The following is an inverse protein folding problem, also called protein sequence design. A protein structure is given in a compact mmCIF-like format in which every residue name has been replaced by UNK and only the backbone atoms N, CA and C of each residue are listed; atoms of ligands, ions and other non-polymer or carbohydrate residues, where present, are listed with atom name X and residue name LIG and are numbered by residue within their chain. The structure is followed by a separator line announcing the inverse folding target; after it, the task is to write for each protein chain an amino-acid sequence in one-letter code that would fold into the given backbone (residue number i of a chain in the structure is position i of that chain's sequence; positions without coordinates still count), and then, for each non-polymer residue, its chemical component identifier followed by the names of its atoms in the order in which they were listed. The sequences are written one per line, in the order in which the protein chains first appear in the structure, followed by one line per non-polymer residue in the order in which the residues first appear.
data_IF_149316226160
#
_entry.id   IF_149316226160
#
_cell.length_a   1.000
_cell.length_b   1.000
_cell.length_c   1.000
_cell.angle_alpha   90.00
_cell.angle_beta   90.00
_cell.angle_gamma   90.00
#
_symmetry.space_group_name_H-M   'P 1'
#
loop_
_entity.id
_entity.type
_entity.pdbx_description
1 polymer ?
#
# COMPACT_ATOMS: atom_id res chain seq x y z
N UNK A 1 10.34 25.32 18.93
CA UNK A 1 9.26 26.10 19.86
C UNK A 1 10.73 26.77 20.74
N UNK A 2 10.56 25.89 21.56
CA UNK A 2 11.16 26.07 22.94
C UNK A 2 12.50 27.07 22.73
N UNK A 3 13.10 26.61 21.28
CA UNK A 3 14.76 27.20 20.70
C UNK A 3 14.59 28.69 20.63
N UNK A 4 13.16 29.09 19.72
CA UNK A 4 12.89 30.63 19.06
C UNK A 4 12.35 31.13 20.32
N UNK A 5 12.14 30.71 21.38
CA UNK A 5 11.31 31.71 22.57
C UNK A 5 12.09 31.99 23.30
N UNK A 6 13.38 30.84 23.84
CA UNK A 6 14.26 31.34 24.68
C UNK A 6 15.52 31.62 24.18
N UNK A 7 15.68 32.50 23.02
CA UNK A 7 16.92 33.14 22.44
C UNK A 7 18.28 32.35 21.79
N UNK A 8 18.07 31.73 21.31
CA UNK A 8 18.64 31.13 20.31
C UNK A 8 19.68 30.35 20.64
N UNK A 9 20.27 29.53 21.92
CA UNK A 9 20.95 29.14 22.33
C UNK A 9 20.53 27.68 22.65
N UNK A 10 21.62 26.72 22.57
CA UNK A 10 21.51 25.41 22.79
C UNK A 10 20.83 25.06 23.90
N UNK A 11 19.54 24.49 24.27
CA UNK A 11 18.96 24.54 25.50
C UNK A 11 19.24 22.65 25.47
N UNK A 12 19.99 22.65 26.66
CA UNK A 12 19.67 21.13 27.06
C UNK A 12 18.78 21.35 27.92
N UNK A 13 17.55 20.06 27.70
CA UNK A 13 16.74 19.97 28.37
C UNK A 13 16.72 19.79 30.01
N UNK A 14 17.97 19.04 30.15
CA UNK A 14 18.60 18.69 31.89
C UNK A 14 18.40 19.77 32.43
N UNK A 15 19.08 20.89 32.13
CA UNK A 15 19.60 22.48 32.87
C UNK A 15 18.64 23.82 32.74
N UNK A 16 16.78 23.36 32.36
CA UNK A 16 15.80 24.00 32.82
C UNK A 16 15.43 24.74 33.70
N UNK A 17 15.53 25.42 34.07
CA UNK A 17 14.59 26.71 34.96
C UNK A 17 13.53 27.51 35.43
N UNK A 18 12.90 27.25 36.43
CA UNK A 18 12.03 27.83 36.31
C UNK A 18 11.71 28.69 36.03
N UNK A 19 12.80 29.60 35.71
CA UNK A 19 12.36 31.02 34.64
C UNK A 19 12.43 30.91 33.43
N UNK A 20 13.13 30.11 32.81
CA UNK A 20 13.12 29.45 31.16
C UNK A 20 11.59 29.22 31.01
N UNK A 21 11.11 28.09 31.88
CA UNK A 21 9.80 28.06 31.82
C UNK A 21 8.82 29.00 31.97
N UNK A 22 8.77 30.06 32.82
CA UNK A 22 7.99 31.22 33.13
C UNK A 22 8.30 32.05 31.70
N UNK A 23 9.26 32.37 30.78
CA UNK A 23 9.48 33.04 29.44
C UNK A 23 8.85 32.45 28.37
N UNK A 24 8.66 31.02 28.63
CA UNK A 24 7.81 30.22 27.63
C UNK A 24 6.34 30.19 27.95
N UNK A 25 6.10 30.54 28.61
CA UNK A 25 4.24 30.54 29.49
C UNK A 25 4.43 32.32 28.83
N UNK A 26 4.85 33.15 29.60
CA UNK A 26 4.57 34.46 28.91
C UNK A 26 4.78 34.78 27.68
N UNK A 27 5.12 34.19 26.94
CA UNK A 27 5.28 34.03 25.09
C UNK A 27 4.54 33.24 24.74
N UNK A 28 3.55 32.22 25.38
CA UNK A 28 2.58 31.36 25.02
C UNK A 28 1.38 32.82 25.59
N UNK A 29 1.21 33.22 26.26
CA UNK A 29 0.10 34.06 26.81
C UNK A 29 -0.20 35.10 26.12
N UNK A 30 0.79 35.39 25.72
CA UNK A 30 0.96 36.98 24.10
C UNK A 30 1.03 36.78 23.20
N UNK A 31 0.64 35.46 23.21
CA UNK A 31 0.49 34.61 21.79
C UNK A 31 1.75 35.16 20.70
N UNK A 32 2.92 35.43 21.24
CA UNK A 32 3.79 35.22 20.21
C UNK A 32 4.73 34.42 19.90
N UNK A 33 4.29 32.92 20.45
CA UNK A 33 4.58 31.87 20.24
C UNK A 33 4.94 31.48 18.43
N UNK A 34 5.84 31.26 18.17
CA UNK A 34 6.06 31.30 16.90
C UNK A 34 5.44 29.32 16.05
N UNK A 35 4.81 29.64 14.91
CA UNK A 35 4.94 28.19 14.20
C UNK A 35 6.08 27.20 14.38
N UNK A 36 5.96 26.32 15.39
CA UNK A 36 6.70 25.56 14.93
C UNK A 36 6.24 24.15 14.41
N UNK A 37 6.95 23.89 13.30
CA UNK A 37 7.08 22.53 12.83
C UNK A 37 7.87 21.72 13.07
N UNK A 38 7.71 21.21 14.39
CA UNK A 38 8.67 20.19 14.94
C UNK A 38 8.50 18.97 14.57
N UNK A 39 8.82 17.64 15.25
CA UNK A 39 8.42 16.13 14.98
C UNK A 39 7.44 15.73 15.60
N UNK A 40 6.76 16.79 16.37
CA UNK A 40 4.95 16.38 16.68
C UNK A 40 4.38 17.07 15.94
N UNK A 41 4.12 17.90 14.53
CA UNK A 41 3.64 18.42 13.68
C UNK A 41 3.61 19.77 14.18
N UNK A 42 2.57 20.41 13.66
CA UNK A 42 2.15 22.27 14.11
C UNK A 42 1.47 22.18 15.36
N UNK A 43 2.22 22.72 16.51
CA UNK A 43 1.90 23.12 17.56
C UNK A 43 1.18 24.65 17.37
N UNK A 44 -0.19 24.78 17.73
CA UNK A 44 -0.67 26.15 18.03
C UNK A 44 -1.12 26.58 19.48
N UNK A 45 -0.58 27.49 19.64
CA UNK A 45 -0.99 28.04 21.41
C UNK A 45 -2.63 29.10 21.16
N UNK A 46 -3.69 28.92 21.91
CA UNK A 46 -4.69 29.98 21.90
C UNK A 46 -4.21 30.82 23.42
N UNK A 47 -3.84 31.98 22.99
CA UNK A 47 -3.49 33.01 23.98
C UNK A 47 -4.66 33.69 24.89
N UNK A 48 -5.94 33.38 24.46
CA UNK A 48 -7.25 33.58 25.51
C UNK A 48 -7.78 32.86 26.54
N UNK A 49 -6.94 31.27 26.09
CA UNK A 49 -7.63 30.25 27.02
C UNK A 49 -6.57 29.36 27.57
N UNK A 50 -5.98 29.80 28.44
CA UNK A 50 -4.35 29.91 29.14
C UNK A 50 -4.02 28.16 29.46
N UNK A 51 -4.87 27.43 29.07
CA UNK A 51 -4.48 25.38 28.77
C UNK A 51 -5.17 25.31 27.60
N UNK A 52 -5.40 26.22 26.96
CA UNK A 52 -5.91 25.53 25.37
C UNK A 52 -5.12 25.47 24.57
N UNK A 53 -4.73 24.75 24.07
CA UNK A 53 -3.99 24.40 22.75
C UNK A 53 -5.28 23.89 22.50
N UNK A 54 -5.76 24.83 21.23
CA UNK A 54 -6.70 24.68 20.56
C UNK A 54 -5.86 23.55 19.08
N UNK A 55 -6.40 23.14 18.71
CA UNK A 55 -5.95 21.61 17.74
C UNK A 55 -4.64 21.36 18.16
N UNK A 56 -4.50 20.94 19.43
CA UNK A 56 -3.11 20.26 19.60
C UNK A 56 -3.50 18.50 18.93
N UNK A 57 -2.77 18.43 18.46
CA UNK A 57 -2.49 17.06 17.80
C UNK A 57 -1.72 16.05 18.82
N UNK A 58 -2.01 15.33 19.27
CA UNK A 58 -0.75 14.34 20.08
C UNK A 58 -0.55 13.08 19.20
N UNK A 59 0.76 13.15 19.06
CA UNK A 59 1.26 11.92 18.54
C UNK A 59 1.94 11.32 19.29
N UNK A 60 1.37 9.46 19.26
CA UNK A 60 2.47 8.48 19.28
C UNK A 60 3.48 8.33 18.13
N UNK A 61 4.23 7.84 18.81
CA UNK A 61 5.69 7.88 18.11
C UNK A 61 6.81 6.81 17.74
N UNK A 62 6.84 6.45 17.13
CA UNK A 62 8.36 5.40 17.28
C UNK A 62 9.36 5.63 16.61
N UNK A 63 10.79 5.48 17.11
CA UNK A 63 11.96 5.77 16.71
C UNK A 63 12.34 4.96 15.77
N UNK A 64 12.47 4.94 14.33
CA UNK A 64 12.99 3.77 13.43
C UNK A 64 14.11 4.21 12.76
N UNK A 65 15.46 4.35 12.29
CA UNK A 65 16.38 4.50 11.78
C UNK A 65 16.56 5.94 12.27
N UNK A 66 16.93 6.19 13.29
CA UNK A 66 17.04 7.52 14.00
C UNK A 66 15.64 8.61 13.42
N UNK A 67 14.65 8.12 12.71
CA UNK A 67 13.15 8.84 12.51
C UNK A 67 12.16 8.57 13.42
N UNK A 68 11.49 10.22 13.77
CA UNK A 68 10.38 9.46 14.07
C UNK A 68 9.28 9.39 13.14
N UNK A 69 8.62 8.29 13.67
CA UNK A 69 7.48 7.29 13.17
C UNK A 69 6.49 8.14 13.58
N UNK A 70 5.40 8.13 12.99
CA UNK A 70 4.26 8.73 13.95
C UNK A 70 3.02 7.53 13.50
N UNK A 71 2.70 6.86 14.72
CA UNK A 71 1.95 5.50 14.84
C UNK A 71 0.62 6.01 15.06
N UNK A 72 -0.17 7.07 15.04
CA UNK A 72 -0.63 7.16 16.38
C UNK A 72 -1.50 8.55 16.29
N UNK A 73 -2.76 9.69 16.40
CA UNK A 73 -2.74 10.48 16.51
C UNK A 73 -4.20 10.64 17.64
N UNK A 74 -4.32 11.96 18.37
CA UNK A 74 -5.89 12.46 18.72
C UNK A 74 -5.50 14.12 18.43
N UNK A 75 -7.00 14.47 18.02
CA UNK A 75 -6.80 15.87 18.20
C UNK A 75 -7.67 16.65 19.37
N UNK A 76 -7.17 17.29 20.25
CA UNK A 76 -7.85 17.94 21.21
C UNK A 76 -9.05 18.47 21.27
N UNK A 77 -9.83 18.95 20.12
CA UNK A 77 -10.89 19.81 19.39
C UNK A 77 -11.97 19.11 19.79
N UNK A 78 -12.56 17.57 19.71
CA UNK A 78 -13.29 17.13 20.80
C UNK A 78 -14.00 16.45 19.08
N UNK A 79 -13.67 16.31 18.31
CA UNK A 79 -14.29 16.28 16.86
C UNK A 79 -14.58 17.21 15.66
N UNK A 80 -14.62 18.13 16.21
CA UNK A 80 -14.97 19.34 15.21
C UNK A 80 -14.19 19.66 14.28
N UNK A 81 -13.62 18.91 13.39
CA UNK A 81 -12.66 18.91 12.55
C UNK A 81 -13.61 19.87 11.10
N UNK A 82 -12.52 20.76 11.05
CA UNK A 82 -12.34 21.77 9.49
C UNK A 82 -11.21 21.15 8.48
N UNK A 83 -10.35 20.30 8.68
CA UNK A 83 -9.31 19.62 8.65
C UNK A 83 -9.58 18.12 7.48
N UNK A 84 -10.24 18.08 6.10
CA UNK A 84 -10.70 17.14 5.82
C UNK A 84 -9.26 16.35 5.64
N UNK A 85 -8.39 16.70 5.50
CA UNK A 85 -6.91 15.67 5.59
C UNK A 85 -6.62 15.00 6.17
N UNK A 86 -7.23 15.76 7.64
CA UNK A 86 -7.27 14.71 9.03
C UNK A 86 -8.21 14.29 9.33
N UNK A 87 -9.42 13.81 9.17
CA UNK A 87 -10.43 13.60 8.83
C UNK A 87 -10.35 12.25 8.35
N UNK A 88 -10.27 11.35 9.61
CA UNK A 88 -10.12 9.93 9.20
C UNK A 88 -9.15 9.12 9.58
N UNK A 89 -7.65 10.02 9.89
CA UNK A 89 -6.71 9.44 10.08
C UNK A 89 -6.86 8.53 11.57
N UNK A 90 -7.23 7.62 12.22
CA UNK A 90 -7.08 6.49 13.32
C UNK A 90 -5.60 6.05 13.16
N UNK A 91 -4.49 5.91 13.24
CA UNK A 91 -3.51 5.46 13.35
C UNK A 91 -3.22 5.07 14.51
N UNK A 92 -3.54 3.58 14.61
CA UNK A 92 -3.24 3.10 15.95
C UNK A 92 -1.79 2.47 16.27
N UNK A 93 -0.71 3.14 16.88
CA UNK A 93 0.36 2.62 17.25
C UNK A 93 0.50 0.73 17.46
N UNK A 94 -0.47 0.33 18.70
CA UNK A 94 -0.71 -1.39 18.57
C UNK A 94 -1.22 -1.82 17.36
N UNK A 95 -0.95 -1.36 15.90
CA UNK A 95 -1.44 -1.93 14.49
C UNK A 95 -0.11 -1.82 13.76
N UNK A 96 0.59 -1.31 13.96
CA UNK A 96 1.88 -1.02 13.03
C UNK A 96 2.86 -2.16 13.72
N UNK A 97 3.31 -3.14 12.67
CA UNK A 97 3.69 -4.14 13.13
C UNK A 97 5.29 -4.44 12.92
N UNK A 98 6.12 -5.02 13.69
CA UNK A 98 7.39 -4.84 13.98
C UNK A 98 7.91 -6.10 13.80
N UNK A 99 8.84 -6.21 13.07
CA UNK A 99 9.65 -7.33 12.46
C UNK A 99 10.88 -7.63 12.84
N UNK A 100 11.37 -8.82 13.81
CA UNK A 100 13.06 -9.10 13.80
C UNK A 100 13.54 -9.55 13.14
N UNK A 101 14.80 -9.48 13.05
CA UNK A 101 15.69 -9.82 11.63
C UNK A 101 16.01 -11.36 12.11
N UNK A 102 15.12 -12.38 11.53
CA UNK A 102 14.99 -13.68 11.51
C UNK A 102 16.22 -13.97 10.66
N UNK A 103 16.58 -15.38 11.23
CA UNK A 103 17.48 -16.35 10.15
C UNK A 103 17.44 -15.96 8.60
N UNK A 104 17.71 -15.68 7.73
CA UNK A 104 17.41 -16.04 6.26
C UNK A 104 17.58 -17.44 5.97
N UNK A 105 16.25 -17.50 5.34
CA UNK A 105 15.94 -19.25 5.04
C UNK A 105 16.55 -18.85 3.70
N UNK A 106 17.09 -20.54 3.49
CA UNK A 106 17.89 -20.66 2.27
C UNK A 106 16.83 -21.07 0.99
N UNK A 107 16.95 -20.14 0.06
CA UNK A 107 16.46 -20.31 -1.09
C UNK A 107 16.83 -20.84 -2.49
N UNK A 108 16.43 -21.42 -3.45
CA UNK A 108 17.08 -21.85 -4.41
C UNK A 108 17.64 -20.91 -5.07
N UNK A 109 18.39 -20.44 -6.26
CA UNK A 109 19.03 -19.91 -7.05
C UNK A 109 17.53 -18.86 -7.76
N UNK A 110 17.32 -18.24 -7.68
CA UNK A 110 16.89 -17.39 -8.31
C UNK A 110 17.02 -16.79 -10.00
N UNK A 111 16.30 -17.69 -10.63
CA UNK A 111 16.52 -17.76 -12.28
C UNK A 111 15.08 -16.82 -13.02
N UNK A 112 13.98 -16.76 -12.40
CA UNK A 112 12.94 -16.00 -13.42
C UNK A 112 12.44 -15.44 -12.30
N UNK A 113 11.54 -14.52 -13.18
CA UNK A 113 10.05 -13.34 -12.92
C UNK A 113 8.62 -13.38 -13.19
N UNK A 114 7.95 -13.76 -13.06
CA UNK A 114 6.39 -14.11 -13.19
C UNK A 114 5.81 -12.90 -12.50
N UNK A 115 4.41 -12.10 -13.28
CA UNK A 115 3.74 -11.20 -12.66
C UNK A 115 2.48 -12.01 -12.84
N UNK A 116 1.35 -11.63 -12.07
CA UNK A 116 -0.08 -12.05 -12.48
C UNK A 116 -0.97 -10.64 -11.97
N UNK A 117 -1.08 -9.93 -12.24
CA UNK A 117 -2.09 -8.88 -12.55
C UNK A 117 -3.44 -8.51 -13.01
N UNK A 118 -4.32 -8.27 -11.90
CA UNK A 118 -5.76 -8.33 -11.79
C UNK A 118 -6.44 -7.20 -11.00
N UNK A 119 -7.48 -6.71 -11.97
CA UNK A 119 -8.02 -6.09 -11.88
C UNK A 119 -9.88 -6.46 -11.52
N UNK A 120 -10.77 -6.54 -10.57
CA UNK A 120 -11.37 -7.08 -10.23
C UNK A 120 -12.99 -6.65 -10.33
N UNK A 121 -13.04 -5.14 -11.06
CA UNK A 121 -13.97 -4.68 -11.01
C UNK A 121 -14.14 -3.77 -12.82
N UNK A 122 -15.37 -3.59 -13.18
CA UNK A 122 -15.91 -2.96 -14.57
C UNK A 122 -15.92 -1.69 -14.27
N UNK A 123 -16.74 -1.10 -15.35
CA UNK A 123 -17.48 0.35 -14.84
C UNK A 123 -16.49 1.29 -14.82
N UNK A 124 -17.14 2.55 -15.55
CA UNK A 124 -16.62 3.88 -15.23
C UNK A 124 -16.10 4.37 -14.23
N UNK A 125 -17.40 4.14 -12.96
CA UNK A 125 -17.23 4.49 -11.30
C UNK A 125 -16.09 3.41 -11.00
N UNK A 126 -15.80 2.25 -11.36
CA UNK A 126 -14.47 1.96 -10.89
C UNK A 126 -12.99 1.64 -11.63
N UNK A 127 -13.21 2.78 -12.22
CA UNK A 127 -11.72 3.20 -13.09
C UNK A 127 -10.37 3.00 -12.11
N UNK A 128 -10.63 3.56 -11.32
CA UNK A 128 -9.27 3.46 -10.71
C UNK A 128 -8.25 1.95 -10.43
N UNK A 129 -9.48 0.68 -10.16
CA UNK A 129 -8.74 -0.23 -10.09
C UNK A 129 -8.27 -0.95 -11.44
N UNK A 130 -8.56 -0.86 -12.72
CA UNK A 130 -7.79 -0.79 -13.91
C UNK A 130 -6.66 -0.01 -14.09
N UNK A 131 -6.63 1.33 -13.87
CA UNK A 131 -5.53 2.68 -13.84
C UNK A 131 -4.77 1.86 -12.51
N UNK A 132 -4.85 0.98 -11.78
CA UNK A 132 -3.69 0.67 -10.44
C UNK A 132 -2.90 -0.45 -11.26
N UNK A 133 -3.69 -1.54 -11.88
CA UNK A 133 -3.07 -2.73 -12.49
C UNK A 133 -2.41 -2.20 -13.40
N UNK A 134 -2.85 -1.20 -14.32
CA UNK A 134 -2.06 -0.79 -15.49
C UNK A 134 -0.89 0.06 -15.41
N UNK A 135 -0.45 1.08 -14.17
CA UNK A 135 -0.03 1.48 -13.76
C UNK A 135 1.45 0.42 -13.13
N UNK A 136 1.24 -0.68 -12.38
CA UNK A 136 1.69 -1.72 -11.75
C UNK A 136 2.38 -2.50 -13.28
N UNK A 137 1.74 -2.89 -13.96
CA UNK A 137 2.31 -3.53 -15.51
C UNK A 137 3.07 -2.29 -16.42
N UNK A 138 2.97 -0.89 -16.25
CA UNK A 138 4.22 -0.08 -16.38
C UNK A 138 5.25 -0.26 -15.89
N UNK A 139 5.52 -0.15 -14.35
CA UNK A 139 6.29 -0.12 -13.66
C UNK A 139 7.50 -1.51 -13.77
N UNK A 140 6.62 -2.62 -14.04
CA UNK A 140 7.10 -4.19 -14.99
C UNK A 140 7.86 -4.05 -15.99
N UNK A 141 7.34 -3.40 -17.08
CA UNK A 141 7.47 -3.19 -18.40
C UNK A 141 9.00 -2.27 -18.19
N UNK A 142 8.73 -1.22 -17.36
CA UNK A 142 10.66 -0.71 -16.89
C UNK A 142 11.23 -1.01 -16.53
N UNK A 143 11.00 -2.20 -15.67
CA UNK A 143 11.85 -3.55 -14.55
C UNK A 143 12.42 -4.13 -15.78
N UNK A 144 11.36 -4.26 -16.63
CA UNK A 144 12.14 -5.47 -18.28
C UNK A 144 11.65 -6.33 -18.45
N UNK A 145 10.34 -6.42 -17.89
CA UNK A 145 9.71 -7.64 -17.87
C UNK A 145 9.02 -7.56 -19.59
N UNK A 146 9.04 -8.80 -20.01
CA UNK A 146 8.67 -9.31 -21.17
C UNK A 146 6.98 -9.22 -20.87
N UNK A 147 6.04 -8.99 -21.84
CA UNK A 147 4.58 -9.19 -21.77
C UNK A 147 4.37 -11.20 -21.26
N UNK A 148 5.16 -11.71 -22.07
CA UNK A 148 4.85 -13.51 -21.62
C UNK A 148 5.30 -13.70 -20.51
N UNK A 149 5.93 -13.09 -19.56
CA UNK A 149 5.92 -13.26 -18.14
C UNK A 149 5.03 -12.30 -17.17
N UNK A 150 4.25 -11.51 -18.09
CA UNK A 150 2.83 -10.44 -16.91
C UNK A 150 1.79 -11.60 -17.58
N UNK A 151 0.70 -11.81 -16.68
CA UNK A 151 -0.83 -12.21 -17.05
C UNK A 151 -1.52 -10.68 -16.52
N UNK A 152 -1.98 -10.42 -17.40
CA UNK A 152 -2.70 -9.10 -17.22
C UNK A 152 -4.31 -9.50 -17.69
N UNK A 153 -5.28 -9.56 -16.02
CA UNK A 153 -6.58 -9.31 -16.25
C UNK A 153 -7.73 -8.42 -15.92
N UNK A 154 -8.11 -7.96 -17.05
CA UNK A 154 -8.95 -6.50 -16.68
C UNK A 154 -9.90 -6.45 -17.64
N UNK A 155 -10.84 -5.94 -17.07
CA UNK A 155 -12.77 -6.05 -17.94
C UNK A 155 -12.37 -5.42 -19.19
N UNK A 156 -11.13 -4.14 -19.58
CA UNK A 156 -10.88 -3.25 -20.71
C UNK A 156 -11.74 -2.01 -21.34
N UNK A 157 -12.55 -1.88 -20.42
CA UNK A 157 -13.82 -1.12 -20.66
C UNK A 157 -14.15 0.10 -20.16
N UNK A 158 -12.68 0.97 -19.51
CA UNK A 158 -12.24 2.32 -19.45
C UNK A 158 -11.85 3.07 -20.32
N UNK A 159 -10.52 2.38 -21.05
CA UNK A 159 -9.90 3.31 -22.55
C UNK A 159 -11.19 3.33 -23.19
N UNK A 160 -11.65 2.96 -23.81
CA UNK A 160 -13.05 3.29 -24.91
C UNK A 160 -14.47 3.75 -24.19
N UNK A 161 -14.60 3.93 -23.07
CA UNK A 161 -15.54 4.10 -21.76
C UNK A 161 -15.98 5.55 -22.50
N UNK A 162 -17.65 5.95 -23.21
CA UNK A 162 -18.35 6.85 -23.88
C UNK A 162 -17.98 8.20 -22.92
N UNK A 163 -17.89 8.31 -21.32
CA UNK A 163 -17.40 9.24 -20.62
C UNK A 163 -15.71 9.37 -20.31
N UNK A 164 -15.29 8.51 -21.21
CA UNK A 164 -13.53 9.65 -21.60
C UNK A 164 -13.24 9.99 -22.05
N UNK A 165 -12.96 11.34 -21.24
CA UNK A 165 -12.78 12.36 -23.03
C UNK A 165 -11.25 12.45 -23.26
N UNK A 166 -10.71 11.38 -23.29
CA UNK A 166 -9.00 11.07 -23.68
C UNK A 166 -9.34 9.93 -24.27
N UNK A 167 -10.20 9.27 -25.16
CA UNK A 167 -10.04 7.85 -26.06
C UNK A 167 -9.19 6.92 -25.62
N UNK A 168 -8.76 5.92 -25.32
CA UNK A 168 -7.46 5.05 -25.26
C UNK A 168 -6.36 5.85 -24.58
N UNK A 169 -6.83 6.80 -23.37
CA UNK A 169 -5.71 6.86 -22.36
C UNK A 169 -6.63 6.74 -21.09
N UNK A 170 -5.41 6.01 -20.31
CA UNK A 170 -6.08 5.54 -18.72
C UNK A 170 -4.65 6.53 -18.05
N UNK A 171 -5.16 7.31 -17.16
CA UNK A 171 -3.95 7.88 -16.02
C UNK A 171 -4.66 7.90 -14.60
N UNK A 172 -3.49 7.83 -14.01
CA UNK A 172 -3.64 8.13 -11.91
C UNK A 172 -3.39 8.77 -11.55
N UNK A 173 -3.50 10.33 -11.94
CA UNK A 173 -2.94 11.38 -11.92
C UNK A 173 -3.32 12.05 -13.56
N UNK A 174 -4.27 13.24 -13.10
CA UNK A 174 -4.52 14.43 -13.85
C UNK A 174 -2.62 14.98 -14.27
N UNK A 175 -3.16 14.75 -16.04
CA UNK A 175 -2.15 14.62 -16.83
C UNK A 175 -0.71 14.08 -16.76
N UNK A 176 -0.86 12.78 -15.78
CA UNK A 176 -0.17 11.97 -15.28
C UNK A 176 0.51 11.12 -16.99
N UNK A 177 1.16 10.32 -17.12
CA UNK A 177 1.42 9.17 -18.23
C UNK A 177 0.31 8.76 -18.75
N UNK A 178 0.04 8.43 -19.77
CA UNK A 178 -0.95 7.28 -20.08
C UNK A 178 -0.62 5.69 -19.61
N UNK A 179 -1.50 5.19 -18.83
CA UNK A 179 -0.64 3.82 -17.88
C UNK A 179 -1.23 2.30 -18.73
N UNK A 180 -1.97 2.88 -19.95
CA UNK A 180 -3.03 2.48 -20.85
C UNK A 180 -2.32 1.81 -22.03
N UNK A 181 -0.98 2.80 -22.59
CA UNK A 181 -0.34 2.85 -23.66
C UNK A 181 0.51 1.28 -23.68
N UNK A 182 0.19 0.33 -24.53
CA UNK A 182 1.13 -1.00 -24.99
C UNK A 182 0.77 -1.80 -24.25
N UNK A 183 -0.27 -1.81 -23.30
CA UNK A 183 -0.86 -2.68 -22.17
C UNK A 183 -1.18 -3.94 -22.95
N UNK A 184 -0.82 -5.02 -22.68
CA UNK A 184 -1.85 -6.67 -23.31
C UNK A 184 -2.79 -7.03 -22.37
N UNK A 185 -3.92 -7.03 -22.50
CA UNK A 185 -4.82 -7.48 -21.55
C UNK A 185 -4.81 -9.12 -22.27
N UNK A 186 -4.64 -9.94 -21.25
CA UNK A 186 -4.93 -11.63 -21.87
C UNK A 186 -5.86 -11.75 -21.51
N UNK A 187 -7.09 -11.40 -20.66
CA UNK A 187 -8.12 -11.90 -20.13
C UNK A 187 -9.32 -10.59 -20.06
N UNK A 188 -10.08 -10.58 -20.75
CA UNK A 188 -11.43 -9.74 -19.96
C UNK A 188 -11.62 -10.29 -18.45
N UNK A 189 -11.95 -9.57 -17.45
CA UNK A 189 -12.87 -9.94 -16.18
C UNK A 189 -14.06 -10.95 -16.42
N UNK A 190 -14.76 -10.82 -17.17
CA UNK A 190 -15.79 -11.06 -17.57
C UNK A 190 -16.54 -12.60 -18.41
N UNK A 191 -15.15 -12.84 -18.61
CA UNK A 191 -14.48 -13.83 -19.10
C UNK A 191 -14.14 -15.03 -18.41
N UNK A 192 -13.81 -14.41 -17.50
CA UNK A 192 -13.38 -15.38 -15.78
C UNK A 192 -14.12 -15.97 -14.87
N UNK A 193 -13.84 -16.94 -14.47
CA UNK A 193 -14.88 -17.14 -12.89
C UNK A 193 -13.91 -17.11 -12.16
N UNK A 194 -14.26 -16.85 -10.73
CA UNK A 194 -12.70 -16.96 -9.61
C UNK A 194 -12.11 -18.65 -9.80
N UNK A 195 -12.39 -19.56 -9.80
CA UNK A 195 -12.24 -21.16 -10.17
C UNK A 195 -10.52 -20.71 -11.11
N UNK A 196 -10.72 -19.80 -12.52
CA UNK A 196 -9.75 -19.46 -13.52
C UNK A 196 -8.53 -18.63 -12.54
N UNK A 197 -9.03 -17.59 -12.04
CA UNK A 197 -7.86 -16.92 -11.44
C UNK A 197 -6.72 -18.35 -10.89
N UNK A 198 -7.50 -18.50 -9.77
CA UNK A 198 -6.54 -19.67 -8.96
C UNK A 198 -6.14 -21.06 -10.26
N UNK A 199 -6.80 -21.37 -11.01
CA UNK A 199 -5.83 -22.42 -12.60
C UNK A 199 -4.58 -21.60 -13.13
N UNK A 200 -5.15 -20.08 -13.23
CA UNK A 200 -4.19 -19.46 -13.66
C UNK A 200 -2.71 -18.78 -12.91
N UNK A 201 -2.92 -18.07 -12.03
CA UNK A 201 -1.67 -18.43 -10.66
C UNK A 201 -1.16 -19.53 -10.39
N UNK A 202 -1.70 -20.77 -10.45
CA UNK A 202 -1.18 -21.83 -10.51
C UNK A 202 -0.35 -22.86 -11.58
N UNK A 203 -0.17 -22.02 -12.21
CA UNK A 203 0.24 -22.78 -14.04
C UNK A 203 -1.08 -23.85 -14.39
N UNK A 204 -2.12 -23.70 -14.71
CA UNK A 204 -2.81 -24.72 -15.37
C UNK A 204 -3.46 -24.41 -16.50
N UNK A 205 -2.56 -24.61 -17.38
CA UNK A 205 -3.04 -24.06 -18.65
C UNK A 205 -3.48 -25.22 -19.53
N UNK A 206 -4.79 -24.69 -20.47
CA UNK A 206 -5.91 -25.24 -21.12
C UNK A 206 -6.16 -24.30 -21.92
N UNK A 207 -7.14 -24.65 -22.96
CA UNK A 207 -7.24 -23.97 -24.50
C UNK A 207 -8.05 -22.82 -24.03
N UNK A 208 -8.71 -22.54 -23.01
CA UNK A 208 -9.57 -21.51 -22.19
C UNK A 208 -8.26 -20.39 -21.63
N UNK A 209 -7.60 -21.41 -20.88
CA UNK A 209 -6.88 -20.37 -20.40
C UNK A 209 -4.98 -20.83 -21.02
N UNK A 210 -4.48 -20.40 -21.52
CA UNK A 210 -3.61 -20.55 -23.03
C UNK A 210 -2.21 -19.34 -22.12
N UNK A 211 -2.57 -18.29 -21.33
CA UNK A 211 -1.48 -17.65 -20.64
C UNK A 211 -1.93 -17.84 -19.01
N UNK A 212 -1.12 -18.32 -18.19
CA UNK A 212 -0.67 -18.86 -16.84
C UNK A 212 0.36 -18.47 -16.26
N UNK A 213 0.66 -18.64 -14.68
CA UNK A 213 1.97 -18.06 -14.63
C UNK A 213 3.08 -19.94 -14.56
N UNK A 214 3.41 -19.86 -15.80
CA UNK A 214 4.32 -20.99 -15.74
C UNK A 214 5.50 -20.96 -14.99
N UNK A 215 5.64 -20.48 -13.67
CA UNK A 215 6.64 -20.46 -12.29
C UNK A 215 7.21 -21.79 -12.34
N UNK A 216 8.48 -21.66 -11.66
CA UNK A 216 9.02 -23.05 -11.01
C UNK A 216 9.77 -22.69 -9.97
N UNK A 217 10.04 -23.82 -9.29
CA UNK A 217 10.57 -23.11 -7.61
C UNK A 217 11.65 -22.78 -7.98
N UNK A 218 12.47 -22.32 -8.85
CA UNK A 218 13.80 -21.23 -8.97
C UNK A 218 13.29 -19.85 -9.45
N UNK A 219 11.94 -19.44 -9.53
CA UNK A 219 11.44 -17.79 -10.06
C UNK A 219 10.21 -17.57 -9.09
N UNK A 220 10.67 -15.87 -9.22
CA UNK A 220 10.16 -15.33 -8.17
C UNK A 220 8.07 -14.98 -8.51
N UNK A 221 7.24 -15.00 -7.86
CA UNK A 221 5.98 -14.76 -8.39
C UNK A 221 5.57 -13.54 -7.71
N UNK A 222 5.15 -12.29 -8.52
CA UNK A 222 4.56 -11.05 -8.35
C UNK A 222 3.10 -11.01 -8.36
N UNK A 223 2.35 -10.94 -7.51
CA UNK A 223 0.93 -10.87 -7.76
C UNK A 223 0.01 -9.50 -7.08
N UNK A 224 -0.59 -8.85 -7.99
CA UNK A 224 -1.13 -7.65 -7.62
C UNK A 224 -2.46 -7.96 -7.37
N UNK A 225 -3.51 -7.42 -7.02
CA UNK A 225 -4.58 -7.82 -7.03
C UNK A 225 -5.51 -6.07 -6.62
N UNK A 226 -6.27 -5.65 -7.19
CA UNK A 226 -6.99 -4.12 -7.26
C UNK A 226 -8.70 -4.70 -7.43
N UNK A 227 -9.66 -4.28 -6.17
CA UNK A 227 -10.48 -4.42 -6.64
C UNK A 227 -11.39 -4.46 -5.25
N UNK A 228 -12.80 -4.48 -5.10
CA UNK A 228 -13.33 -4.48 -3.66
C UNK A 228 -13.33 -5.85 -3.16
N UNK A 229 -13.41 -5.08 -1.57
CA UNK A 229 -13.49 -6.56 -0.51
C UNK A 229 -14.74 -5.97 0.06
N UNK A 230 -14.87 -7.36 1.08
CA UNK A 230 -15.53 -7.05 2.18
C UNK A 230 -15.04 -7.93 3.32
N UNK A 231 -15.12 -8.08 4.68
CA UNK A 231 -15.08 -9.36 5.60
C UNK A 231 -15.20 -10.12 5.10
N UNK A 232 -13.71 -11.11 5.05
CA UNK A 232 -13.85 -12.78 4.83
C UNK A 232 -13.36 -12.93 2.93
N UNK A 233 -13.90 -11.70 2.09
CA UNK A 233 -13.27 -12.25 0.82
C UNK A 233 -13.40 -10.65 0.01
N UNK A 234 -12.31 -11.60 -1.09
CA UNK A 234 -12.47 -10.41 -2.37
C UNK A 234 -12.98 -10.32 -3.38
N UNK A 235 -13.76 -9.32 -4.22
CA UNK A 235 -14.66 -9.26 -5.14
C UNK A 235 -14.01 -9.62 -6.12
N UNK A 236 -14.97 -10.34 -6.92
CA UNK A 236 -14.89 -10.79 -8.41
C UNK A 236 -15.73 -10.37 -8.74
N UNK A 237 -15.63 -9.70 -10.41
CA UNK A 237 -17.08 -8.73 -10.92
C UNK A 237 -17.52 -8.06 -10.47
N UNK A 238 -16.62 -7.13 -9.74
CA UNK A 238 -17.33 -5.88 -9.06
C UNK A 238 -17.88 -6.25 -7.77
N UNK A 239 -18.92 -6.83 -7.09
CA UNK A 239 -19.73 -7.28 -6.39
C UNK A 239 -20.06 -8.58 -5.94
N UNK A 240 -19.19 -9.15 -6.35
CA UNK A 240 -19.71 -11.03 -6.17
C UNK A 240 -18.54 -11.00 -5.30
N UNK A 241 -18.51 -11.26 -4.15
CA UNK A 241 -17.53 -11.29 -3.41
C UNK A 241 -17.36 -13.03 -3.30
N UNK A 242 -16.72 -13.81 -4.07
CA UNK A 242 -16.40 -15.10 -4.65
C UNK A 242 -14.82 -15.63 -4.11
N UNK A 243 -14.38 -14.90 -3.96
CA UNK A 243 -12.38 -15.71 -3.34
C UNK A 243 -12.88 -14.72 -2.35
N UNK A 244 -12.59 -16.41 -1.68
CA UNK A 244 -12.40 -16.79 -0.44
C UNK A 244 -10.76 -16.78 0.16
N UNK A 245 -10.69 -16.72 1.70
CA UNK A 245 -9.28 -16.94 2.14
C UNK A 245 -9.29 -18.72 1.47
N UNK A 246 -10.26 -19.77 1.80
CA UNK A 246 -10.03 -20.72 1.90
C UNK A 246 -9.79 -21.32 0.55
N UNK A 247 -10.17 -20.33 -0.90
CA UNK A 247 -10.13 -20.85 -2.09
C UNK A 247 -8.23 -20.39 -2.19
N UNK A 248 -8.28 -19.52 -1.72
CA UNK A 248 -6.78 -18.82 -2.19
C UNK A 248 -6.12 -19.39 -1.30
N UNK A 249 -5.75 -19.98 -0.11
CA UNK A 249 -4.58 -20.79 0.78
C UNK A 249 -5.04 -22.08 -0.05
N UNK A 250 -5.87 -22.65 -0.71
CA UNK A 250 -5.63 -24.38 -1.37
C UNK A 250 -4.53 -24.10 -2.41
N UNK A 251 -5.05 -22.87 -3.24
CA UNK A 251 -4.22 -22.50 -4.24
C UNK A 251 -2.67 -22.18 -4.19
N UNK A 252 -2.41 -21.04 -3.02
CA UNK A 252 -1.01 -21.15 -2.71
C UNK A 252 -0.77 -22.53 -1.97
N UNK A 253 -1.12 -23.26 -1.15
CA UNK A 253 -0.78 -24.71 -0.78
C UNK A 253 -0.65 -25.52 -1.83
N UNK A 254 -1.31 -25.72 -3.05
CA UNK A 254 -0.75 -26.47 -4.03
C UNK A 254 0.10 -26.01 -4.78
N UNK A 255 0.30 -24.40 -5.05
CA UNK A 255 1.59 -23.83 -5.66
C UNK A 255 2.90 -24.30 -5.15
N UNK A 256 2.88 -24.16 -3.81
CA UNK A 256 3.76 -24.64 -2.81
C UNK A 256 4.36 -26.32 -2.77
N UNK A 257 2.91 -27.50 -2.93
CA UNK A 257 3.71 -28.60 -3.23
C UNK A 257 3.91 -28.80 -4.35
N UNK A 258 3.77 -28.04 -5.95
CA UNK A 258 4.63 -28.32 -6.57
C UNK A 258 5.45 -28.05 -7.08
N UNK A 259 5.86 -27.13 -6.03
CA UNK A 259 7.10 -26.34 -6.47
C UNK A 259 6.93 -25.36 -7.43
N UNK A 260 6.46 -24.13 -7.47
CA UNK A 260 5.87 -23.68 -8.47
C UNK A 260 6.33 -22.03 -7.89
N UNK A 261 7.14 -21.90 -7.07
CA UNK A 261 7.82 -20.58 -6.96
C UNK A 261 8.96 -20.95 -6.07
N UNK A 262 9.76 -19.79 -6.48
CA UNK A 262 10.75 -19.67 -4.88
C UNK A 262 10.30 -18.73 -4.06
N UNK A 263 9.65 -17.66 -4.44
CA UNK A 263 9.43 -16.66 -3.70
C UNK A 263 8.30 -16.22 -3.79
N UNK A 264 7.07 -15.99 -3.55
CA UNK A 264 5.50 -15.19 -3.47
C UNK A 264 5.38 -13.94 -2.85
N UNK A 265 5.12 -12.78 -3.67
CA UNK A 265 4.85 -11.45 -2.96
C UNK A 265 3.04 -11.42 -3.66
N UNK A 266 2.43 -11.27 -2.99
CA UNK A 266 0.64 -10.47 -3.35
C UNK A 266 0.65 -9.17 -2.55
N UNK A 267 0.37 -8.31 -3.14
CA UNK A 267 -0.04 -6.80 -2.86
C UNK A 267 -1.91 -7.06 -3.06
N UNK A 268 -2.17 -6.76 -2.21
CA UNK A 268 -4.00 -6.74 -2.25
C UNK A 268 -4.25 -5.63 -2.37
N UNK A 269 -4.88 -4.42 -2.76
CA UNK A 269 -5.41 -3.20 -2.83
C UNK A 269 -6.98 -3.17 -2.95
N UNK A 270 -8.03 -3.76 -1.91
CA UNK A 270 -9.10 -3.47 -1.61
C UNK A 270 -9.32 -3.34 0.13
N UNK A 271 -10.61 -2.77 0.35
CA UNK A 271 -10.89 -2.72 1.40
C UNK A 271 -11.24 -4.76 1.94
N UNK A 272 -10.86 -4.33 3.48
CA UNK A 272 -10.85 -5.06 4.60
C UNK A 272 -9.75 -6.60 4.12
N UNK A 273 -8.62 -6.12 3.14
CA UNK A 273 -7.77 -7.16 2.61
C UNK A 273 -7.23 -7.94 3.54
N UNK A 274 -6.93 -7.30 4.67
CA UNK A 274 -6.09 -7.97 5.90
C UNK A 274 -7.05 -9.27 6.32
N UNK A 275 -8.47 -9.05 6.05
CA UNK A 275 -9.40 -10.10 7.03
C UNK A 275 -9.19 -11.53 5.92
N UNK A 276 -8.96 -11.11 4.50
CA UNK A 276 -8.42 -12.26 3.87
C UNK A 276 -6.86 -13.18 3.73
N UNK A 277 -6.01 -12.24 3.83
CA UNK A 277 -4.61 -12.37 4.28
C UNK A 277 -4.26 -13.14 4.91
N UNK A 278 -4.80 -13.04 6.09
CA UNK A 278 -4.46 -13.45 7.83
C UNK A 278 -4.55 -14.72 7.80
N UNK A 279 -5.80 -15.44 7.00
CA UNK A 279 -6.40 -16.74 6.65
C UNK A 279 -4.70 -17.58 5.88
N UNK A 280 -4.29 -16.78 4.76
CA UNK A 280 -3.56 -17.58 4.10
C UNK A 280 -1.96 -17.67 5.11
N UNK A 281 -1.67 -17.67 5.77
CA UNK A 281 -0.30 -17.83 6.65
C UNK A 281 -0.19 -19.09 6.99
N UNK A 282 1.25 -19.23 6.97
CA UNK A 282 1.79 -20.99 7.24
C UNK A 282 2.26 -21.62 5.95
N UNK A 283 2.56 -20.83 4.46
CA UNK A 283 2.60 -21.34 3.70
C UNK A 283 4.24 -20.45 3.49
N UNK A 284 5.08 -21.71 3.05
CA UNK A 284 6.53 -21.04 3.38
C UNK A 284 6.91 -19.98 2.05
N UNK A 285 7.95 -19.42 2.00
CA UNK A 285 8.37 -18.49 0.85
C UNK A 285 7.23 -17.61 0.46
N UNK A 286 5.95 -17.26 0.92
CA UNK A 286 4.82 -16.35 0.27
C UNK A 286 4.92 -15.33 1.44
N UNK A 287 4.65 -14.01 0.99
CA UNK A 287 4.37 -12.36 1.93
C UNK A 287 3.82 -11.88 1.21
N UNK A 288 2.24 -11.09 2.10
CA UNK A 288 1.34 -10.67 1.70
C UNK A 288 1.41 -9.28 2.53
N UNK A 289 1.08 -8.60 1.59
CA UNK A 289 1.06 -7.18 2.14
C UNK A 289 -0.18 -6.42 1.44
N UNK A 290 -1.23 -6.03 2.56
CA UNK A 290 -2.42 -5.32 1.82
C UNK A 290 -2.76 -4.28 2.39
N UNK A 291 -3.40 -3.47 1.66
CA UNK A 291 -4.05 -2.05 1.84
C UNK A 291 -4.61 -1.80 3.07
N UNK A 292 -5.09 -2.41 3.48
CA UNK A 292 -5.75 -1.87 4.73
C UNK A 292 -6.12 -3.28 5.26
N UNK A 293 -6.26 -3.35 7.11
CA UNK A 293 -6.54 -4.06 8.22
C UNK A 293 -7.63 -5.43 7.73
N UNK A 294 -8.32 -6.00 8.80
CA UNK A 294 -9.05 -7.05 8.82
C UNK A 294 -10.52 -6.05 9.09
N UNK A 295 -10.41 -4.51 9.39
CA UNK A 295 -11.89 -4.19 10.24
C UNK A 295 -11.95 -3.25 9.02
N UNK A 296 -11.22 -2.47 8.72
CA UNK A 296 -11.28 -1.29 7.18
C UNK A 296 -11.64 -1.39 6.26
N UNK A 297 -11.52 0.08 5.69
CA UNK A 297 -12.11 0.20 3.55
C UNK A 297 -10.20 0.75 4.01
N UNK A 298 -9.90 0.20 2.67
CA UNK A 298 -9.07 1.16 1.82
C UNK A 298 -9.24 2.54 0.94
N UNK A 299 -8.59 3.21 0.61
CA UNK A 299 -8.72 4.48 0.13
C UNK A 299 -8.52 4.70 -1.21
N UNK A 300 -9.61 5.35 -2.14
CA UNK A 300 -9.26 5.97 -3.27
C UNK A 300 -8.44 7.18 -2.90
N UNK A 301 -7.36 7.52 -3.93
CA UNK A 301 -6.61 8.55 -3.76
C UNK A 301 -6.79 9.78 -4.33
N UNK A 302 -6.59 9.77 -5.88
CA UNK A 302 -6.75 10.97 -6.66
C UNK A 302 -8.30 11.29 -7.38
N UNK A 303 -8.96 12.42 -7.02
CA UNK A 303 -10.42 12.43 -8.08
C UNK A 303 -10.25 13.53 -9.11
N UNK A 304 -10.49 13.11 -10.23
CA UNK A 304 -10.59 14.03 -11.37
C UNK A 304 -11.99 14.68 -11.40
N UNK A 305 -11.93 16.11 -11.30
CA UNK A 305 -13.22 16.76 -11.56
C UNK A 305 -14.23 17.09 -13.03
N UNK A 306 -12.84 16.77 -13.86
CA UNK A 306 -13.04 16.79 -15.50
C UNK A 306 -13.76 15.03 -15.60
N UNK A 307 -13.34 13.94 -15.47
CA UNK A 307 -13.37 12.69 -15.57
C UNK A 307 -14.97 12.11 -14.42
N UNK A 308 -15.13 12.63 -13.01
CA UNK A 308 -15.83 12.79 -11.97
C UNK A 308 -15.68 11.09 -11.50
N UNK A 309 -14.89 10.77 -11.56
CA UNK A 309 -13.81 9.59 -11.18
C UNK A 309 -12.79 9.81 -10.03
N UNK A 310 -12.59 8.56 -9.30
CA UNK A 310 -11.15 8.57 -8.79
C UNK A 310 -10.16 7.66 -9.80
N UNK A 311 -9.45 8.58 -9.98
CA UNK A 311 -7.78 7.87 -10.83
C UNK A 311 -6.81 7.20 -10.01
N UNK A 312 -6.99 6.50 -9.16
CA UNK A 312 -5.95 5.76 -8.82
C UNK A 312 -6.59 4.92 -6.96
N UNK A 313 -6.13 4.10 -6.23
CA UNK A 313 -6.09 4.18 -5.15
C UNK A 313 -4.88 4.77 -3.97
N UNK A 314 -4.99 4.90 -2.78
CA UNK A 314 -3.63 5.60 -1.85
C UNK A 314 -2.69 4.43 -1.82
N UNK A 315 -3.01 3.23 -1.09
CA UNK A 315 -1.73 2.25 -1.06
C UNK A 315 -0.62 2.06 -2.37
N UNK A 316 -1.41 2.15 -3.99
CA UNK A 316 -0.82 1.33 -5.34
C UNK A 316 0.00 2.74 -5.43
N UNK A 317 -0.92 3.99 -5.22
CA UNK A 317 -0.29 5.39 -5.68
C UNK A 317 1.45 5.61 -4.47
N UNK A 318 1.37 5.39 -3.16
CA UNK A 318 1.72 4.95 -2.32
C UNK A 318 3.23 3.89 -2.82
N UNK A 319 2.61 2.75 -3.23
CA UNK A 319 4.00 1.41 -3.56
C UNK A 319 4.72 1.77 -4.73
N UNK A 320 3.97 2.19 -6.08
CA UNK A 320 4.94 2.71 -6.93
C UNK A 320 5.59 4.54 -6.72
N UNK A 321 5.42 5.21 -5.63
CA UNK A 321 6.46 5.90 -5.39
C UNK A 321 7.52 5.71 -4.24
N UNK A 322 7.16 4.18 -3.73
CA UNK A 322 8.47 3.49 -3.30
C UNK A 322 9.16 3.04 -4.03
N UNK A 323 8.80 2.04 -4.82
CA UNK A 323 9.91 1.32 -5.98
C UNK A 323 10.12 2.50 -6.71
N UNK A 324 9.77 3.74 -7.52
CA UNK A 324 10.21 4.85 -8.08
C UNK A 324 11.44 4.95 -7.22
N UNK A 325 11.70 5.36 -6.32
CA UNK A 325 12.70 6.26 -5.46
C UNK A 325 13.69 5.07 -4.93
N UNK A 326 13.12 4.10 -4.95
CA UNK A 326 14.47 2.86 -4.23
C UNK A 326 14.05 1.41 -4.52
N UNK A 327 14.33 1.05 -5.90
CA UNK A 327 13.69 -0.39 -6.86
C UNK A 327 14.76 -1.60 -5.62
N UNK A 328 15.31 -1.05 -4.70
CA UNK A 328 15.87 -2.39 -4.23
C UNK A 328 15.60 -2.11 -2.57
N UNK A 329 14.35 -1.23 -2.13
CA UNK A 329 13.96 -1.02 -0.71
C UNK A 329 13.38 -2.65 0.15
N UNK A 330 14.52 -3.04 0.71
CA UNK A 330 14.09 -3.82 1.91
C UNK A 330 12.08 -4.21 1.83
N UNK A 331 11.94 -5.69 2.18
CA UNK A 331 10.59 -5.42 2.02
C UNK A 331 10.47 -4.81 3.78
N UNK A 332 11.20 -4.75 4.69
CA UNK A 332 10.63 -4.60 6.25
C UNK A 332 10.54 -2.68 5.92
N UNK A 333 11.26 -1.85 4.94
CA UNK A 333 11.78 -0.32 5.11
C UNK A 333 10.21 0.05 4.09
N UNK A 334 10.20 -0.80 2.86
CA UNK A 334 8.83 -0.81 2.31
C UNK A 334 7.74 -1.22 3.03
N UNK A 335 7.22 -1.78 3.70
CA UNK A 335 6.48 -2.09 4.83
C UNK A 335 6.38 -0.44 5.53
N UNK A 336 7.48 -0.65 6.13
CA UNK A 336 7.52 1.18 6.85
C UNK A 336 6.77 2.48 6.86
N UNK A 337 6.98 2.38 4.84
CA UNK A 337 7.04 3.27 4.08
C UNK A 337 5.40 3.21 4.13
N UNK A 338 5.29 2.49 3.25
CA UNK A 338 3.41 2.11 3.11
C UNK A 338 2.57 2.54 4.35
N UNK A 339 3.03 1.90 5.31
CA UNK A 339 1.90 2.34 6.32
C UNK A 339 2.08 3.63 6.80
N UNK A 340 2.97 4.25 6.84
CA UNK A 340 3.11 5.72 7.06
C UNK A 340 2.99 6.66 6.03
N UNK A 341 2.72 6.25 4.92
CA UNK A 341 2.55 7.52 3.69
C UNK A 341 0.62 6.73 3.08
N UNK A 342 0.49 5.37 3.05
CA UNK A 342 -1.05 5.17 2.87
C UNK A 342 -1.97 5.95 3.97
N UNK A 343 -2.42 6.98 3.43
CA UNK A 343 -3.42 7.87 4.57
C UNK A 343 -4.97 7.03 4.50
N UNK A 344 -5.06 6.83 5.67
CA UNK A 344 -6.64 6.50 5.76
C UNK A 344 -6.60 5.01 6.48
N UNK A 345 -5.41 4.25 5.59
CA UNK A 345 -5.71 2.78 5.82
C UNK A 345 -4.73 2.46 7.02
N UNK A 346 -4.75 1.07 7.44
CA UNK A 346 -3.46 0.45 7.96
C UNK A 346 -2.90 -0.89 6.78
N UNK A 347 -1.62 -0.75 6.51
CA UNK A 347 -1.13 -1.39 5.66
C UNK A 347 -0.37 -2.47 6.00
N UNK A 348 -0.75 -3.93 5.90
CA UNK A 348 -0.33 -4.50 7.20
C UNK A 348 0.34 -5.85 6.02
N UNK A 349 1.43 -6.60 7.37
CA UNK A 349 2.14 -7.65 5.98
C UNK A 349 1.54 -9.38 7.10
N UNK A 350 1.23 -10.26 6.39
CA UNK A 350 0.86 -11.49 6.79
C UNK A 350 2.24 -12.28 6.50
N UNK A 351 2.20 -13.42 6.85
CA UNK A 351 3.05 -14.43 6.62
C UNK A 351 4.23 -14.38 6.95
N UNK A 352 4.96 -13.10 7.27
CA UNK A 352 6.48 -12.77 7.14
C UNK A 352 7.27 -14.06 8.09
N UNK A 353 6.67 -14.58 8.83
CA UNK A 353 7.57 -15.55 9.93
C UNK A 353 7.89 -17.05 8.96
N UNK A 354 7.14 -16.73 7.86
CA UNK A 354 7.73 -18.01 7.06
C UNK A 354 8.10 -17.71 5.43
N UNK A 355 8.29 -16.52 5.35
CA UNK A 355 9.10 -15.66 4.01
C UNK A 355 10.48 -15.57 4.06
N UNK A 356 11.03 -15.70 5.77
CA UNK A 356 11.90 -15.31 5.99
C UNK A 356 13.04 -13.92 6.26
N UNK A 357 14.08 -13.31 6.42
CA UNK A 357 14.23 -12.04 7.07
C UNK A 357 13.77 -10.86 5.93
N UNK A 358 12.54 -10.42 6.26
CA UNK A 358 12.33 -8.86 5.43
C UNK A 358 13.10 -7.78 5.66
N UNK A 359 14.63 -7.46 5.96
CA UNK A 359 15.53 -7.04 6.32
C UNK A 359 16.58 -7.04 4.62
N UNK A 360 16.68 -8.39 4.82
CA UNK A 360 17.98 -8.74 3.66
C UNK A 360 17.21 -9.22 2.01
N UNK A 361 15.20 -9.49 2.03
CA UNK A 361 14.95 -9.55 1.20
C UNK A 361 14.05 -8.26 0.67
N UNK A 362 14.38 -8.21 -0.69
CA UNK A 362 13.72 -6.39 -1.22
C UNK A 362 13.08 -6.90 -2.37
N UNK A 363 12.72 -5.73 -2.96
CA UNK A 363 11.72 -5.45 -3.90
C UNK A 363 12.86 -6.09 -5.10
N UNK A 364 13.66 -5.58 -5.51
CA UNK A 364 14.67 -5.98 -6.59
C UNK A 364 14.49 -7.66 -6.74
N UNK A 365 14.26 -8.36 -5.80
CA UNK A 365 14.22 -9.69 -6.22
C UNK A 365 13.02 -9.46 -7.23
N UNK A 366 11.71 -8.97 -6.94
CA UNK A 366 10.62 -9.39 -7.85
C UNK A 366 11.03 -7.66 -9.12
N UNK A 367 11.69 -6.81 -9.06
CA UNK A 367 11.94 -5.94 -10.14
C UNK A 367 12.67 -5.46 -10.86
N UNK A 368 13.68 -7.01 -10.38
CA UNK A 368 14.75 -7.41 -11.48
C UNK A 368 14.97 -8.21 -12.01
N UNK A 369 14.38 -7.65 -13.42
CA UNK A 369 13.56 -8.93 -14.42
C UNK A 369 14.80 -10.09 -14.34
N UNK A 370 14.32 -11.20 -14.69
CA UNK A 370 15.06 -12.33 -15.17
C UNK A 370 14.37 -13.61 -15.94
N UNK A 371 15.09 -13.52 -17.00
CA UNK A 371 14.44 -14.79 -17.45
C UNK A 371 15.52 -15.65 -17.84
#
# INVERSE_FOLDING_TARGET
ALRTIVSGEELNMGSWTGEDMGLVIDALVRGDAPYVRGASGQLRFDSKIFTNVLATTYYNYKVYDGQYIILDYNTSDGGNRTDATLAGWNWKASQMQDFEDTESITYPEHTGNWALLVATSSQWSNYRHQADVLAIYQQLRQAGYTDDHIILIAEDDIAQNPSNTEPGVIRVTPGGDNVYAGAEIDYRLSDLQPADFLSILSGQKSERLPAVVESTGNDNVFVFWSGHGVPGALSWNNNEFGMTADLLSAAFGDMHRNNSYRKLLMMVETCFSGSVMQQCEGIPGMLFITAANSDETSKADVFSSELHVWMSNRFTSTFIEQITDDKAISMRDLYYRLFINTVGSHVMVYNAANYGSLYSSGMAEFLNFKQ
#
